data_IF_061130961509
#
_entry.id   IF_061130961509
#
_cell.length_a   1.000
_cell.length_b   1.000
_cell.length_c   1.000
_cell.angle_alpha   90.00
_cell.angle_beta   90.00
_cell.angle_gamma   90.00
#
_symmetry.space_group_name_H-M   'P 1'
#
loop_
_entity.id
_entity.type
_entity.pdbx_description
1 polymer ?
#
# COMPACT_ATOMS: atom_id res chain seq x y z
N UNK A 1 11.64 7.43 3.45
CA UNK A 1 12.25 8.11 4.36
C UNK A 1 13.14 8.78 3.58
N UNK A 2 13.53 10.16 3.62
CA UNK A 2 14.33 11.03 2.79
C UNK A 2 15.52 11.15 3.16
N UNK A 3 16.31 10.96 2.05
CA UNK A 3 17.65 10.76 1.38
C UNK A 3 18.96 11.86 1.92
N UNK A 4 19.59 12.36 2.71
CA UNK A 4 20.63 13.15 2.39
C UNK A 4 20.93 13.78 0.92
N UNK A 5 21.09 15.22 0.97
CA UNK A 5 21.82 15.29 -0.45
C UNK A 5 20.91 15.58 -1.51
N UNK A 6 19.58 15.37 -0.90
CA UNK A 6 18.69 15.85 -2.15
C UNK A 6 18.42 14.31 -3.16
N UNK A 7 19.08 13.31 -2.55
CA UNK A 7 19.03 12.25 -3.83
C UNK A 7 17.25 11.21 -3.69
N UNK A 8 16.60 11.59 -2.88
CA UNK A 8 15.19 11.54 -3.43
C UNK A 8 14.68 10.77 -1.77
N UNK A 9 13.99 9.44 -1.71
CA UNK A 9 13.38 8.95 -0.78
C UNK A 9 13.06 7.32 -1.18
N UNK A 10 13.58 6.48 0.23
CA UNK A 10 13.28 5.11 0.55
C UNK A 10 12.14 4.97 0.75
N UNK A 11 12.00 3.94 -0.05
CA UNK A 11 10.25 3.57 0.34
C UNK A 11 10.37 2.19 1.33
N UNK A 12 9.51 1.57 2.07
CA UNK A 12 9.49 0.27 2.71
C UNK A 12 8.35 -0.32 2.37
N UNK A 13 8.13 -1.20 0.95
CA UNK A 13 7.60 -2.16 0.26
C UNK A 13 6.52 -2.88 1.15
N UNK A 14 5.46 -2.57 0.86
CA UNK A 14 4.41 -3.61 1.81
C UNK A 14 4.12 -5.07 0.74
N UNK A 15 4.55 -5.35 -0.27
CA UNK A 15 4.87 -6.47 -0.79
C UNK A 15 5.49 -7.66 -0.10
N UNK A 16 6.16 -7.90 0.89
CA UNK A 16 6.73 -8.45 1.83
C UNK A 16 6.03 -9.18 3.23
N UNK A 17 4.86 -8.51 3.11
CA UNK A 17 3.37 -8.61 4.27
C UNK A 17 2.87 -9.94 3.40
N UNK A 18 2.05 -10.60 3.62
CA UNK A 18 0.95 -11.37 3.27
C UNK A 18 -0.13 -10.52 3.64
N UNK A 19 -1.01 -10.07 2.70
CA UNK A 19 -2.59 -9.36 3.12
C UNK A 19 -2.96 -8.86 1.58
N UNK A 20 -4.54 -9.87 2.19
CA UNK A 20 -5.41 -9.89 1.11
C UNK A 20 -6.49 -9.01 1.21
N UNK A 21 -6.92 -9.26 2.48
CA UNK A 21 -7.85 -8.34 3.12
C UNK A 21 -7.57 -6.96 3.42
N UNK A 22 -8.83 -5.65 3.44
CA UNK A 22 -8.06 -4.60 4.06
C UNK A 22 -8.08 -5.14 5.83
N UNK A 23 -8.87 -5.90 6.20
CA UNK A 23 -8.15 -6.05 7.89
C UNK A 23 -6.87 -6.36 7.95
N UNK A 24 -6.30 -7.51 7.01
CA UNK A 24 -4.88 -8.06 6.79
C UNK A 24 -3.68 -6.64 6.30
N UNK A 25 -4.10 -5.64 5.71
CA UNK A 25 -3.31 -4.73 5.34
C UNK A 25 -3.57 -3.61 6.51
N UNK A 26 -4.52 -3.38 7.40
CA UNK A 26 -4.98 -3.15 8.66
C UNK A 26 -3.64 -3.42 9.70
N UNK A 27 -3.85 -4.92 9.92
CA UNK A 27 -2.95 -5.29 11.15
C UNK A 27 -1.62 -5.54 10.34
N UNK A 28 -0.85 -5.37 9.41
CA UNK A 28 0.12 -5.42 8.92
C UNK A 28 0.77 -3.57 9.54
N UNK A 29 -0.12 -2.82 8.77
CA UNK A 29 0.11 -1.13 8.85
C UNK A 29 0.58 -1.08 10.69
N UNK A 30 -0.63 -1.58 11.32
CA UNK A 30 -0.09 -1.39 13.11
C UNK A 30 0.19 -2.27 13.44
N UNK A 31 1.37 -3.43 12.81
CA UNK A 31 1.90 -4.23 13.50
C UNK A 31 2.91 -4.33 12.53
N UNK A 32 4.13 -4.89 12.23
CA UNK A 32 5.17 -5.36 11.54
C UNK A 32 5.29 -4.14 11.28
N UNK A 33 5.18 -3.37 10.44
CA UNK A 33 5.64 -2.04 9.73
C UNK A 33 5.50 -0.90 10.41
N UNK A 34 4.50 -1.04 11.41
CA UNK A 34 5.05 -0.02 12.82
C UNK A 34 6.21 -0.16 13.25
N UNK A 35 6.73 -1.78 13.66
CA UNK A 35 7.91 -2.16 14.09
C UNK A 35 9.17 -1.82 13.50
N UNK A 36 8.90 -1.84 12.14
CA UNK A 36 10.21 -1.83 11.77
C UNK A 36 10.35 -0.07 11.56
N UNK A 37 9.62 0.72 11.51
CA UNK A 37 9.87 2.55 11.45
C UNK A 37 10.02 2.38 13.04
N UNK A 38 9.87 2.35 14.15
CA UNK A 38 10.30 2.34 15.37
C UNK A 38 11.88 2.18 15.68
N UNK A 39 12.38 1.33 14.70
CA UNK A 39 13.62 1.04 14.47
C UNK A 39 14.41 1.62 13.57
N UNK A 40 13.57 1.83 12.59
CA UNK A 40 14.49 2.58 11.21
C UNK A 40 14.66 3.99 11.12
N UNK A 41 12.98 4.69 11.54
CA UNK A 41 12.39 6.14 11.28
C UNK A 41 12.11 6.42 12.85
N UNK A 42 12.28 5.92 13.81
CA UNK A 42 11.64 6.14 15.15
C UNK A 42 10.73 7.95 14.88
N UNK A 43 12.39 8.95 15.11
CA UNK A 43 11.52 10.52 14.77
C UNK A 43 11.37 11.00 13.65
N UNK A 44 11.24 10.49 12.37
CA UNK A 44 10.93 10.82 10.96
C UNK A 44 9.66 10.06 10.25
N UNK A 45 8.90 10.87 9.14
CA UNK A 45 8.00 10.31 8.51
C UNK A 45 8.51 9.16 7.61
N UNK A 46 7.69 7.90 7.88
CA UNK A 46 8.14 6.79 7.08
C UNK A 46 7.48 6.70 5.74
N UNK A 47 8.13 6.30 4.79
CA UNK A 47 7.66 6.63 3.31
C UNK A 47 7.26 5.10 3.26
N UNK A 48 6.10 4.95 2.91
CA UNK A 48 5.13 3.30 2.70
C UNK A 48 5.31 3.32 0.98
N UNK A 49 5.87 2.15 0.16
CA UNK A 49 5.02 2.03 -0.80
C UNK A 49 4.15 0.73 -0.43
N UNK A 50 2.87 1.12 -0.84
CA UNK A 50 1.44 0.56 -0.72
C UNK A 50 1.45 -0.16 -1.47
N UNK A 51 1.08 -1.67 -0.61
CA UNK A 51 0.70 -2.41 -2.05
C UNK A 51 -1.06 -3.19 -1.07
N UNK A 52 -1.97 -3.15 -2.40
CA UNK A 52 -3.42 -3.44 -2.22
C UNK A 52 -3.90 -4.27 -3.36
N UNK A 53 -4.51 -5.47 -2.43
CA UNK A 53 -4.32 -6.30 -3.82
C UNK A 53 -6.40 -6.16 -4.41
N UNK A 54 -6.69 -6.78 -4.73
CA UNK A 54 -8.39 -6.52 -5.38
C UNK A 54 -9.12 -6.54 -4.82
N UNK A 55 -9.36 -7.22 -3.92
CA UNK A 55 -10.52 -7.20 -2.44
C UNK A 55 -9.64 -6.13 -1.35
N UNK A 56 -8.85 -5.86 -0.93
CA UNK A 56 -7.91 -4.51 -0.19
C UNK A 56 -8.63 -3.35 -1.25
N UNK A 57 -8.45 -3.74 -2.09
CA UNK A 57 -8.65 -1.85 -2.97
C UNK A 57 -10.20 -1.74 -3.27
N UNK A 58 -11.22 -2.96 -3.35
CA UNK A 58 -12.71 -2.46 -3.36
C UNK A 58 -13.07 -2.48 -2.10
N UNK A 59 -12.75 -2.99 -0.78
CA UNK A 59 -12.90 -2.78 0.38
C UNK A 59 -12.41 -0.78 0.60
N UNK A 60 -11.37 -0.33 0.52
CA UNK A 60 -11.59 1.13 0.26
C UNK A 60 -12.01 1.97 -0.91
N UNK A 61 -13.10 1.49 -1.53
CA UNK A 61 -13.95 2.42 -1.98
C UNK A 61 -14.96 2.83 -1.60
N UNK A 62 -14.89 2.48 0.27
CA UNK A 62 -15.99 2.78 1.16
C UNK A 62 -15.34 3.83 1.80
N UNK A 63 -15.74 5.06 2.18
CA UNK A 63 -15.09 6.68 2.07
C UNK A 63 -14.85 6.31 3.78
N UNK A 64 -15.36 5.75 4.83
CA UNK A 64 -14.93 5.19 6.14
C UNK A 64 -13.79 3.97 6.53
N UNK A 65 -13.42 3.13 5.40
CA UNK A 65 -12.37 2.16 5.13
C UNK A 65 -10.94 3.39 4.74
N UNK A 66 -11.53 4.08 3.79
CA UNK A 66 -10.33 5.00 3.02
C UNK A 66 -10.00 6.20 4.54
N UNK A 67 -10.96 6.74 5.46
CA UNK A 67 -10.53 7.47 6.39
C UNK A 67 -9.95 6.79 7.48
N UNK A 68 -10.73 5.36 7.73
CA UNK A 68 -9.28 4.46 9.05
C UNK A 68 -8.21 4.77 8.27
N UNK A 69 -7.80 4.39 6.85
CA UNK A 69 -6.36 4.59 6.36
C UNK A 69 -5.76 5.54 6.81
N UNK A 70 -6.28 6.23 6.39
CA UNK A 70 -5.58 7.98 6.64
C UNK A 70 -5.55 7.94 7.80
N UNK A 71 -6.59 7.70 8.89
CA UNK A 71 -6.17 7.39 10.59
C UNK A 71 -4.87 6.98 10.80
N UNK A 72 -4.65 5.82 10.37
CA UNK A 72 -3.41 4.55 10.52
C UNK A 72 -2.37 5.25 10.03
N UNK A 73 -2.09 6.09 8.62
CA UNK A 73 -0.99 6.89 8.66
C UNK A 73 -0.74 8.11 9.34
N UNK A 74 -1.41 8.78 9.72
CA UNK A 74 -1.46 10.24 10.24
C UNK A 74 -0.88 9.20 12.14
N UNK A 75 -1.89 8.31 13.05
CA UNK A 75 -1.07 7.79 13.98
C UNK A 75 0.25 7.25 13.94
N UNK A 76 0.38 6.27 13.15
CA UNK A 76 2.01 6.09 12.93
C UNK A 76 3.07 6.82 12.05
N UNK A 77 2.95 8.25 11.73
CA UNK A 77 4.16 8.95 10.95
C UNK A 77 4.08 8.29 9.53
N UNK A 78 2.84 7.34 8.84
CA UNK A 78 3.11 6.71 7.46
C UNK A 78 3.01 8.13 6.37
N UNK A 79 3.76 7.84 5.60
CA UNK A 79 3.17 8.70 3.96
C UNK A 79 3.46 7.41 3.16
N UNK A 80 1.93 7.26 2.37
CA UNK A 80 2.33 6.71 0.85
C UNK A 80 3.07 7.65 -0.04
N UNK A 81 4.05 7.11 -0.24
CA UNK A 81 4.80 7.99 -1.39
C UNK A 81 4.57 6.83 -3.07
N UNK A 82 4.55 5.79 -2.90
CA UNK A 82 4.36 4.86 -4.13
C UNK A 82 3.33 4.05 -3.70
N UNK A 83 2.71 3.42 -5.14
CA UNK A 83 1.89 2.22 -4.78
C UNK A 83 2.18 1.09 -6.00
N UNK A 84 2.18 -0.06 -5.30
CA UNK A 84 1.90 -1.21 -6.65
C UNK A 84 1.07 -1.81 -6.48
N UNK A 85 0.18 -1.68 -7.83
CA UNK A 85 -0.77 -2.14 -8.37
C UNK A 85 -0.21 -3.63 -8.70
N UNK A 86 0.00 -4.44 -8.24
CA UNK A 86 0.17 -5.75 -8.37
C UNK A 86 0.86 -6.64 -7.50
N UNK A 87 0.85 -7.71 -7.01
CA UNK A 87 -0.42 -8.62 -7.42
C UNK A 87 -1.76 -8.28 -6.95
N UNK A 88 -2.41 -8.32 -8.24
CA UNK A 88 -4.19 -8.56 -7.80
C UNK A 88 -4.89 -9.63 -7.22
N UNK A 89 -4.51 -10.52 -6.89
CA UNK A 89 -4.60 -11.95 -6.27
C UNK A 89 -3.45 -12.13 -5.20
N UNK A 90 -3.82 -13.25 -4.55
CA UNK A 90 -3.18 -13.90 -3.76
C UNK A 90 -1.62 -14.37 -4.11
N UNK A 91 -0.23 -14.07 -3.32
CA UNK A 91 0.85 -14.85 -4.16
C UNK A 91 1.57 -15.35 -3.41
N UNK A 92 1.60 -15.28 -1.73
CA UNK A 92 2.14 -15.85 -0.62
C UNK A 92 1.97 -16.74 -0.50
N UNK A 93 2.62 -18.05 -0.07
CA UNK A 93 2.09 -19.16 0.37
C UNK A 93 1.84 -20.42 -0.66
N UNK A 94 1.45 -19.62 -1.99
CA UNK A 94 1.38 -20.20 -3.13
C UNK A 94 2.44 -20.14 -3.98
N UNK A 95 2.36 -21.13 -5.50
CA UNK A 95 3.12 -21.36 -6.43
C UNK A 95 2.05 -20.89 -7.23
N UNK A 96 2.23 -19.44 -7.84
CA UNK A 96 1.90 -18.50 -8.38
C UNK A 96 2.82 -18.07 -9.93
N UNK A 97 2.55 -18.85 -10.88
CA UNK A 97 2.98 -18.70 -12.16
C UNK A 97 2.55 -17.46 -12.91
N UNK A 98 2.26 -17.47 -14.44
CA UNK A 98 1.86 -16.67 -15.26
C UNK A 98 0.11 -16.22 -14.43
N UNK A 99 -0.25 -16.81 -13.94
CA UNK A 99 -0.93 -16.21 -13.37
C UNK A 99 -1.35 -15.39 -12.12
N UNK A 100 -0.27 -14.83 -11.76
CA UNK A 100 0.18 -13.49 -11.07
C UNK A 100 0.23 -12.48 -11.76
N UNK A 101 -0.23 -12.23 -12.53
CA UNK A 101 -0.45 -11.24 -14.36
C UNK A 101 -1.74 -11.34 -14.32
N UNK A 102 -2.83 -11.96 -13.49
CA UNK A 102 -4.23 -11.57 -14.14
C UNK A 102 -4.72 -11.25 -12.77
N UNK A 103 -5.73 -9.89 -13.40
CA UNK A 103 -6.11 -9.70 -14.52
C UNK A 103 -5.10 -9.07 -15.41
N UNK A 104 -5.13 -9.34 -16.32
CA UNK A 104 -4.02 -8.17 -17.26
C UNK A 104 -5.07 -6.99 -18.14
N UNK A 105 -4.37 -6.49 -18.65
CA UNK A 105 -4.71 -5.48 -19.45
C UNK A 105 -5.79 -5.49 -21.03
N UNK A 106 -5.84 -6.64 -21.03
CA UNK A 106 -7.01 -7.10 -21.88
C UNK A 106 -8.18 -7.37 -21.76
N UNK A 107 -8.67 -7.16 -19.89
CA UNK A 107 -9.28 -6.91 -19.37
C UNK A 107 -10.44 -5.56 -18.21
N UNK A 108 -11.37 -5.51 -18.62
CA UNK A 108 -12.15 -4.26 -17.79
C UNK A 108 -11.73 -4.56 -16.45
N UNK A 109 -11.36 -5.66 -15.60
CA UNK A 109 -11.16 -5.50 -14.16
C UNK A 109 -9.74 -5.05 -13.83
N UNK A 110 -8.76 -5.08 -15.26
CA UNK A 110 -7.59 -4.18 -14.41
C UNK A 110 -7.43 -2.81 -14.59
N UNK A 111 -8.22 -2.80 -15.46
CA UNK A 111 -8.97 -1.10 -15.49
C UNK A 111 -8.98 -0.57 -14.27
N UNK A 112 -10.36 -1.08 -14.02
CA UNK A 112 -10.91 -0.84 -12.51
C UNK A 112 -10.09 -0.94 -11.39
N UNK A 113 -9.65 -1.89 -11.28
CA UNK A 113 -8.24 -2.34 -10.16
C UNK A 113 -7.49 -0.92 -9.93
N UNK A 114 -6.95 -0.75 -11.42
CA UNK A 114 -5.98 0.90 -11.52
C UNK A 114 -6.71 2.15 -11.18
N UNK A 115 -7.91 1.86 -11.64
CA UNK A 115 -8.07 2.66 -11.33
C UNK A 115 -8.61 3.77 -9.70
N UNK A 116 -9.22 2.19 -9.49
CA UNK A 116 -9.35 2.44 -8.00
C UNK A 116 -8.39 2.83 -6.96
N UNK A 117 -7.13 1.99 -7.19
CA UNK A 117 -5.68 2.43 -6.77
C UNK A 117 -5.41 3.81 -6.43
N UNK A 118 -5.52 4.20 -8.11
CA UNK A 118 -5.12 5.71 -8.38
C UNK A 118 -5.87 6.76 -7.93
N UNK A 119 -7.55 6.37 -7.43
CA UNK A 119 -8.30 7.30 -6.36
C UNK A 119 -7.76 7.00 -5.10
N UNK A 120 -7.25 6.06 -4.35
CA UNK A 120 -6.78 5.86 -3.13
C UNK A 120 -5.36 6.82 -3.07
N UNK A 121 -4.73 6.22 -3.92
CA UNK A 121 -3.40 7.22 -3.41
C UNK A 121 -3.32 8.55 -3.95
N UNK A 122 -4.76 9.08 -4.70
CA UNK A 122 -4.68 10.62 -4.71
C UNK A 122 -5.58 11.10 -3.49
N UNK A 123 -6.28 10.62 -2.78
CA UNK A 123 -6.41 11.23 -1.15
C UNK A 123 -5.55 10.68 -0.27
N UNK A 124 -4.21 10.12 -0.43
CA UNK A 124 -3.23 9.67 0.24
C UNK A 124 -1.68 9.46 0.50
N UNK A 125 -1.49 9.89 -0.88
CA UNK A 125 -0.22 10.39 -1.91
C UNK A 125 0.40 11.52 -0.78
N UNK A 126 1.76 11.34 -0.55
CA UNK A 126 2.12 12.32 -0.34
C UNK A 126 2.76 13.77 -0.77
N UNK A 127 1.55 14.07 -1.73
CA UNK A 127 2.10 15.12 -2.64
C UNK A 127 0.75 16.39 -1.91
N UNK A 128 1.25 17.53 -1.67
CA UNK A 128 0.92 18.88 -1.93
C UNK A 128 1.21 19.48 -0.32
N UNK A 129 2.58 19.42 -0.38
CA UNK A 129 3.18 20.72 0.62
C UNK A 129 4.12 21.47 -0.41
#
# INVERSE_FOLDING_TARGET
MKLEGGLGHLTYCLNIHPAQTWDQVKAALRGPVHAVKDQVSPNAPFDVGLRLSGDATQSLQDPSARAELKEIYQENGFRALTMNGFPYGPFHGQTVKAEVYQPDWRTRERVDYTNALSAIMADHGAGRG
#
